data_IF_956631227022
#
_entry.id   IF_956631227022
#
_cell.length_a   1.000
_cell.length_b   1.000
_cell.length_c   1.000
_cell.angle_alpha   90.00
_cell.angle_beta   90.00
_cell.angle_gamma   90.00
#
_symmetry.space_group_name_H-M   'P 1'
#
loop_
_entity.id
_entity.type
_entity.pdbx_description
1 polymer ?
#
# COMPACT_ATOMS: atom_id res chain seq x y z
N UNK A 1 -17.32 -6.44 25.50
CA UNK A 1 -18.80 -5.39 25.51
C UNK A 1 -18.83 -4.36 26.28
N UNK A 2 -19.08 -3.45 24.46
CA UNK A 2 -19.23 -2.32 25.03
C UNK A 2 -20.76 -1.60 25.34
N UNK A 3 -20.58 -0.15 26.10
CA UNK A 3 -22.19 0.05 26.85
C UNK A 3 -21.63 1.86 26.86
N UNK A 4 -22.77 2.17 26.13
CA UNK A 4 -23.19 3.65 26.73
C UNK A 4 -23.08 3.95 28.00
N UNK A 5 -23.54 3.09 29.07
CA UNK A 5 -23.58 3.76 30.51
C UNK A 5 -22.23 2.93 30.80
N UNK A 6 -21.45 2.22 30.71
CA UNK A 6 -20.25 2.05 31.25
C UNK A 6 -19.07 2.91 30.40
N UNK A 7 -18.91 3.77 29.43
CA UNK A 7 -17.90 4.81 29.06
C UNK A 7 -17.04 3.89 27.89
N UNK A 8 -17.14 2.90 27.74
CA UNK A 8 -16.79 1.88 26.86
C UNK A 8 -17.05 1.71 25.74
N UNK A 9 -17.89 2.68 25.03
CA UNK A 9 -17.68 3.02 23.57
C UNK A 9 -17.24 3.69 22.95
N UNK A 10 -16.57 3.20 21.91
CA UNK A 10 -15.59 3.87 21.10
C UNK A 10 -16.44 4.33 19.61
N UNK A 11 -16.80 5.65 19.46
CA UNK A 11 -17.82 6.26 18.64
C UNK A 11 -16.99 6.51 17.08
N UNK A 12 -17.78 5.73 15.81
CA UNK A 12 -17.15 5.87 14.80
C UNK A 12 -16.21 7.48 14.67
N UNK A 13 -16.71 8.63 15.04
CA UNK A 13 -16.73 9.74 14.58
C UNK A 13 -15.18 10.21 15.61
N UNK A 14 -15.36 9.62 16.53
CA UNK A 14 -14.22 9.44 17.53
C UNK A 14 -12.90 9.07 16.90
N UNK A 15 -12.95 7.71 16.27
CA UNK A 15 -11.74 7.02 15.73
C UNK A 15 -11.50 7.89 14.42
N UNK A 16 -12.27 8.05 13.76
CA UNK A 16 -11.90 8.91 12.57
C UNK A 16 -11.25 10.39 12.74
N UNK A 17 -11.73 11.19 13.64
CA UNK A 17 -11.18 12.67 14.20
C UNK A 17 -9.70 12.53 14.85
N UNK A 18 -9.35 10.89 15.86
CA UNK A 18 -8.42 11.18 16.01
C UNK A 18 -7.20 10.16 15.11
N UNK A 19 -7.80 9.15 14.49
CA UNK A 19 -6.55 8.69 13.58
C UNK A 19 -6.50 8.85 11.95
N UNK A 20 -8.06 9.15 11.82
CA UNK A 20 -8.21 9.43 10.10
C UNK A 20 -9.16 8.45 9.86
N UNK A 21 -9.72 8.68 8.63
CA UNK A 21 -10.67 7.76 8.02
C UNK A 21 -10.12 6.39 7.65
N UNK A 22 -8.65 6.27 6.84
CA UNK A 22 -8.35 4.82 5.92
C UNK A 22 -7.91 4.60 7.27
N UNK A 23 -6.86 5.09 8.09
CA UNK A 23 -6.76 4.22 9.46
C UNK A 23 -7.26 3.25 9.84
N UNK A 24 -8.20 4.31 10.34
CA UNK A 24 -9.57 3.75 11.05
C UNK A 24 -10.57 2.52 10.14
N UNK A 25 -10.59 2.95 8.45
CA UNK A 25 -11.73 1.52 8.07
C UNK A 25 -10.28 0.09 8.06
N UNK A 26 -9.10 0.89 7.85
CA UNK A 26 -8.14 -0.39 7.98
C UNK A 26 -7.82 -1.61 8.95
N UNK A 27 -8.04 -1.04 10.71
CA UNK A 27 -7.65 -1.35 11.40
C UNK A 27 -9.08 -2.25 12.05
N UNK A 28 -10.40 -1.20 11.70
CA UNK A 28 -11.47 -2.65 12.07
C UNK A 28 -11.72 -3.83 10.74
N UNK A 29 -11.01 -3.72 9.46
CA UNK A 29 -10.80 -4.79 8.61
C UNK A 29 -10.15 -6.05 9.11
N UNK A 30 -8.82 -5.05 9.22
CA UNK A 30 -8.00 -5.99 9.11
C UNK A 30 -7.29 -7.02 10.78
N UNK A 31 -7.84 -5.92 12.44
CA UNK A 31 -7.74 -6.37 13.73
C UNK A 31 -8.55 -7.40 13.91
N UNK A 32 -10.03 -7.01 13.12
CA UNK A 32 -11.37 -7.83 14.14
C UNK A 32 -11.99 -9.03 12.97
N UNK A 33 -11.36 -10.13 13.14
CA UNK A 33 -12.13 -11.31 12.28
C UNK A 33 -13.64 -10.72 12.12
N UNK A 34 -14.03 -11.16 11.38
CA UNK A 34 -15.79 -10.63 11.28
C UNK A 34 -16.21 -11.78 11.76
N UNK A 35 -17.07 -11.15 12.99
CA UNK A 35 -17.88 -12.54 13.43
C UNK A 35 -17.66 -12.90 14.78
N UNK A 36 -16.51 -12.49 15.51
CA UNK A 36 -15.73 -12.45 16.38
C UNK A 36 -15.84 -11.11 17.45
N UNK A 37 -16.12 -11.27 18.96
CA UNK A 37 -15.83 -10.41 19.36
C UNK A 37 -14.32 -9.72 19.37
N UNK A 38 -14.25 -8.49 19.00
CA UNK A 38 -12.54 -7.79 18.81
C UNK A 38 -12.71 -6.98 19.64
N UNK A 39 -11.42 -6.82 20.41
CA UNK A 39 -10.92 -5.52 21.24
C UNK A 39 -10.44 -4.95 20.98
N UNK A 40 -11.27 -3.03 20.89
CA UNK A 40 -10.61 -2.19 20.22
C UNK A 40 -9.65 -1.67 21.15
N UNK A 41 -8.43 -1.61 21.04
CA UNK A 41 -7.44 -1.04 21.50
C UNK A 41 -6.54 0.04 20.53
N UNK A 42 -6.10 1.01 21.75
CA UNK A 42 -5.67 2.22 21.08
C UNK A 42 -4.11 1.91 20.68
N UNK A 43 -3.71 1.16 21.11
CA UNK A 43 -2.34 0.43 21.05
C UNK A 43 -2.43 -0.44 19.96
N UNK A 44 -3.09 -1.29 19.78
CA UNK A 44 -3.51 -2.00 18.16
C UNK A 44 -3.51 -1.10 16.62
N UNK A 45 -4.31 -0.09 17.10
CA UNK A 45 -4.81 0.47 15.95
C UNK A 45 -3.51 1.44 15.83
N UNK A 46 -2.80 2.23 16.79
CA UNK A 46 -1.88 3.20 16.28
C UNK A 46 -0.74 2.19 15.88
N UNK A 47 -0.43 0.54 16.56
CA UNK A 47 0.81 -0.28 15.69
C UNK A 47 0.33 -0.59 14.33
N UNK A 48 -0.88 -0.78 14.07
CA UNK A 48 -1.47 -1.23 12.44
C UNK A 48 -1.37 0.28 11.10
N UNK A 49 -1.27 1.30 12.08
CA UNK A 49 -1.46 2.51 11.22
C UNK A 49 0.06 2.52 10.82
N UNK A 50 0.63 2.80 12.11
CA UNK A 50 2.36 3.10 12.30
C UNK A 50 3.43 1.83 10.95
N UNK A 51 2.86 0.44 11.45
CA UNK A 51 3.40 -0.29 10.95
C UNK A 51 3.12 -1.10 9.44
N UNK A 52 1.90 -1.32 9.33
CA UNK A 52 1.36 -1.95 8.44
C UNK A 52 1.04 -0.63 7.01
N UNK A 53 0.64 0.45 7.32
CA UNK A 53 0.32 1.78 6.62
C UNK A 53 1.53 2.74 6.11
N UNK A 54 1.99 3.01 7.53
CA UNK A 54 3.05 3.89 7.20
C UNK A 54 4.30 3.36 7.06
N UNK A 55 5.12 2.28 7.69
CA UNK A 55 6.39 1.67 7.19
C UNK A 55 6.48 0.84 6.12
N UNK A 56 5.41 0.21 6.10
CA UNK A 56 5.69 -1.17 5.18
C UNK A 56 4.69 -0.31 4.05
N UNK A 57 3.94 0.02 3.64
CA UNK A 57 2.90 0.43 2.42
C UNK A 57 3.68 1.47 1.73
N UNK A 58 3.57 3.06 2.63
CA UNK A 58 3.69 3.85 2.66
C UNK A 58 5.36 4.45 2.37
N UNK A 59 6.13 3.78 3.07
CA UNK A 59 7.52 3.70 2.90
C UNK A 59 8.08 3.31 1.72
N UNK A 60 7.68 2.29 0.99
CA UNK A 60 7.84 1.16 0.06
C UNK A 60 7.13 1.89 -1.40
N UNK A 61 6.19 2.70 -1.32
CA UNK A 61 5.62 3.88 -2.11
C UNK A 61 6.61 4.86 -2.51
N UNK A 62 6.91 5.51 -1.45
CA UNK A 62 7.87 6.78 -0.83
C UNK A 62 9.01 6.68 -1.65
N UNK A 63 9.72 5.47 -1.26
CA UNK A 63 11.12 4.87 -1.85
C UNK A 63 11.29 4.94 -3.12
N UNK A 64 10.42 3.76 -3.83
CA UNK A 64 10.35 3.70 -4.95
C UNK A 64 9.76 4.92 -5.75
N UNK A 65 8.87 5.55 -5.80
CA UNK A 65 8.68 6.70 -6.49
C UNK A 65 9.46 7.90 -6.72
N UNK A 66 10.00 7.87 -5.16
CA UNK A 66 11.80 9.10 -4.51
C UNK A 66 12.38 8.90 -5.57
N UNK A 67 12.80 7.24 -5.55
CA UNK A 67 13.30 7.00 -6.99
C UNK A 67 13.48 7.27 -8.14
N UNK A 68 12.50 6.88 -8.71
CA UNK A 68 11.78 7.07 -9.83
C UNK A 68 12.00 8.79 -10.37
N UNK A 69 11.73 9.26 -9.51
CA UNK A 69 11.80 10.83 -9.80
C UNK A 69 13.04 11.26 -9.99
N UNK A 70 13.90 10.67 -9.26
CA UNK A 70 15.69 11.27 -8.96
C UNK A 70 16.22 10.83 -10.63
N UNK A 71 15.97 9.30 -10.73
CA UNK A 71 16.90 8.83 -11.39
C UNK A 71 16.63 8.36 -12.69
N UNK A 72 14.96 8.64 -12.89
CA UNK A 72 14.55 8.02 -14.11
C UNK A 72 13.59 8.93 -14.46
N UNK A 73 14.10 10.40 -14.32
CA UNK A 73 13.59 11.52 -14.89
C UNK A 73 12.36 11.76 -14.72
N UNK A 74 11.62 11.67 -13.08
CA UNK A 74 10.18 11.46 -13.40
C UNK A 74 9.22 10.72 -14.16
N UNK A 75 9.38 10.23 -14.60
CA UNK A 75 8.80 8.89 -15.65
C UNK A 75 8.68 7.65 -15.47
N UNK A 76 7.43 7.06 -15.88
CA UNK A 76 7.32 5.20 -15.52
C UNK A 76 9.12 4.85 -16.25
N UNK A 77 9.88 4.18 -15.35
CA UNK A 77 10.89 3.92 -16.33
C UNK A 77 10.41 2.61 -17.00
N UNK A 78 12.01 3.03 -18.44
CA UNK A 78 12.22 1.70 -19.61
C UNK A 78 12.36 1.17 -18.65
N UNK A 79 11.61 -0.41 -18.84
CA UNK A 79 12.29 -2.20 -18.24
C UNK A 79 13.28 -2.63 -19.64
N UNK A 80 14.09 -3.23 -18.99
CA UNK A 80 14.66 -4.22 -19.45
C UNK A 80 13.81 -5.85 -19.44
N UNK A 81 15.04 -7.04 -19.94
CA UNK A 81 14.36 -8.33 -19.45
C UNK A 81 14.13 -8.32 -17.72
N UNK A 82 12.94 -9.33 -18.02
CA UNK A 82 12.48 -9.94 -16.29
C UNK A 82 13.46 -10.58 -16.01
N UNK A 83 14.18 -10.60 -15.03
CA UNK A 83 14.70 -11.90 -14.07
C UNK A 83 13.72 -12.48 -13.55
N UNK A 84 14.08 -13.80 -12.91
CA UNK A 84 13.18 -14.83 -12.11
C UNK A 84 12.81 -14.40 -11.17
N UNK A 85 13.32 -12.90 -10.18
CA UNK A 85 13.45 -12.48 -9.21
C UNK A 85 11.92 -11.42 -9.51
N UNK A 86 12.05 -10.63 -10.83
CA UNK A 86 11.24 -9.89 -11.15
C UNK A 86 9.35 -10.35 -11.17
N UNK A 87 9.93 -11.36 -12.80
CA UNK A 87 8.26 -12.38 -12.52
C UNK A 87 7.94 -12.85 -11.48
N UNK A 88 8.75 -13.42 -10.29
CA UNK A 88 7.74 -13.54 -9.30
C UNK A 88 7.25 -12.91 -8.91
N UNK A 89 7.59 -11.90 -8.32
CA UNK A 89 6.97 -10.76 -7.35
C UNK A 89 5.85 -9.85 -8.66
N UNK A 90 6.52 -9.81 -9.94
CA UNK A 90 4.55 -9.55 -11.02
C UNK A 90 3.88 -10.38 -10.61
N UNK A 91 4.23 -11.95 -11.02
CA UNK A 91 3.48 -12.89 -10.53
C UNK A 91 2.41 -12.43 -9.24
N UNK A 92 3.14 -11.96 -8.03
CA UNK A 92 2.57 -12.21 -6.84
C UNK A 92 1.36 -10.97 -6.78
N UNK A 93 1.78 -10.26 -7.55
CA UNK A 93 0.92 -9.16 -7.68
C UNK A 93 -0.46 -8.87 -8.86
N UNK A 94 0.23 -9.80 -9.72
CA UNK A 94 -1.15 -10.09 -11.16
C UNK A 94 -1.99 -11.11 -10.31
N UNK A 95 -1.65 -12.21 -9.77
CA UNK A 95 -2.63 -12.87 -8.98
C UNK A 95 -3.13 -13.17 -7.64
N UNK A 96 -3.54 -11.50 -7.14
CA UNK A 96 -3.94 -11.30 -6.12
C UNK A 96 -4.85 -10.87 -6.32
N UNK A 97 -5.70 -10.39 -7.09
CA UNK A 97 -7.57 -9.78 -7.08
C UNK A 97 -7.96 -11.41 -6.58
N UNK A 98 -7.81 -12.23 -7.84
CA UNK A 98 -8.42 -13.72 -7.08
C UNK A 98 -8.53 -14.26 -5.54
N UNK A 99 -7.21 -14.32 -5.02
CA UNK A 99 -7.34 -14.39 -3.75
C UNK A 99 -7.93 -13.46 -2.87
N UNK A 100 -7.81 -12.03 -3.12
CA UNK A 100 -8.52 -11.33 -2.57
C UNK A 100 -9.99 -11.56 -2.62
N UNK A 101 -10.45 -11.16 -3.53
CA UNK A 101 -11.86 -11.55 -4.01
C UNK A 101 -12.52 -13.16 -3.35
N UNK A 102 -12.22 -13.98 -3.22
CA UNK A 102 -12.09 -15.24 -2.55
C UNK A 102 -12.39 -15.22 -0.78
N UNK A 103 -11.73 -14.33 -0.21
CA UNK A 103 -11.59 -14.28 0.94
C UNK A 103 -12.58 -13.19 1.07
N UNK A 104 -12.87 -11.68 0.42
CA UNK A 104 -13.76 -10.83 0.46
C UNK A 104 -15.21 -11.25 0.46
N UNK A 105 -15.37 -12.04 -0.80
CA UNK A 105 -16.30 -12.58 -0.84
C UNK A 105 -17.11 -13.86 0.61
N UNK A 106 -16.09 -14.75 1.32
CA UNK A 106 -16.17 -15.19 2.66
C UNK A 106 -16.23 -14.55 3.56
N UNK A 107 -16.02 -12.93 3.63
CA UNK A 107 -16.43 -11.83 4.74
C UNK A 107 -15.41 -11.72 5.67
N UNK A 108 -13.94 -12.53 5.27
CA UNK A 108 -12.51 -13.10 5.73
C UNK A 108 -11.77 -11.51 4.94
N UNK A 109 -12.14 -10.56 5.47
CA UNK A 109 -11.29 -9.17 4.86
C UNK A 109 -10.07 -9.29 5.49
N UNK A 110 -10.03 -9.89 6.69
CA UNK A 110 -8.48 -10.16 7.34
C UNK A 110 -7.30 -10.95 6.88
N UNK A 111 -7.85 -11.67 5.77
CA UNK A 111 -6.95 -12.60 5.08
C UNK A 111 -6.89 -12.26 3.97
N UNK A 112 -7.53 -11.42 3.33
CA UNK A 112 -8.12 -10.71 1.85
C UNK A 112 -6.90 -9.06 2.15
N UNK A 113 -6.87 -8.81 3.25
CA UNK A 113 -5.74 -8.04 3.49
C UNK A 113 -4.35 -8.41 3.67
N UNK A 114 -4.11 -9.31 4.59
CA UNK A 114 -2.65 -10.04 4.75
C UNK A 114 -2.81 -11.16 3.75
N UNK A 115 -3.43 -11.14 2.52
CA UNK A 115 -2.76 -11.39 1.35
C UNK A 115 -1.98 -10.11 0.30
N UNK A 116 -3.09 -9.28 0.58
CA UNK A 116 -2.03 -7.87 -0.30
C UNK A 116 -0.63 -7.59 0.22
N UNK A 117 -0.62 -7.73 2.20
CA UNK A 117 0.27 -7.15 2.48
C UNK A 117 1.26 -7.94 2.23
N UNK A 118 1.26 -9.59 2.10
CA UNK A 118 2.56 -10.34 1.89
C UNK A 118 2.78 -9.79 1.09
N UNK A 119 2.35 -9.42 -0.31
CA UNK A 119 3.32 -9.15 -1.35
C UNK A 119 3.60 -7.75 -1.54
N UNK A 120 3.46 -7.32 -0.20
CA UNK A 120 3.59 -5.60 -0.25
C UNK A 120 5.19 -5.81 0.64
N UNK A 121 5.16 -7.05 1.72
CA UNK A 121 6.23 -7.60 2.37
C UNK A 121 7.67 -7.88 1.85
N UNK A 122 7.04 -8.91 0.50
CA UNK A 122 8.17 -9.24 -0.57
C UNK A 122 8.27 -8.10 -1.43
N UNK A 123 7.87 -7.52 -1.93
CA UNK A 123 8.30 -5.91 -2.63
C UNK A 123 9.10 -5.25 -1.91
N UNK A 124 8.98 -5.27 -0.40
CA UNK A 124 9.82 -4.29 0.56
C UNK A 124 11.76 -4.96 0.85
N UNK A 125 11.21 -6.55 0.45
CA UNK A 125 12.23 -7.72 0.77
C UNK A 125 13.03 -7.51 -0.88
N UNK A 126 12.30 -7.48 -1.87
CA UNK A 126 12.80 -7.21 -3.20
C UNK A 126 13.65 -5.50 -3.66
N UNK A 127 13.13 -4.84 -2.98
CA UNK A 127 13.69 -3.68 -2.88
C UNK A 127 15.23 -3.47 -2.28
N UNK A 128 15.21 -4.19 -1.34
CA UNK A 128 16.34 -3.95 -0.41
C UNK A 128 17.42 -5.24 -1.36
N UNK A 129 16.63 -6.64 -1.64
CA UNK A 129 17.70 -7.56 -2.19
C UNK A 129 18.18 -6.55 -3.86
N UNK A 130 17.70 -6.07 -4.32
CA UNK A 130 17.96 -5.82 -5.70
C UNK A 130 18.97 -4.23 -5.52
N UNK A 131 18.70 -3.71 -4.16
CA UNK A 131 19.68 -2.55 -3.81
C UNK A 131 19.71 -1.57 -4.99
N UNK A 132 18.17 -0.69 -5.48
CA UNK A 132 19.04 -0.07 -6.82
C UNK A 132 19.08 1.35 -6.48
N UNK A 133 19.45 1.36 -5.36
CA UNK A 133 20.37 2.97 -4.94
C UNK A 133 22.07 2.56 -5.41
N UNK A 134 22.23 1.33 -5.26
CA UNK A 134 23.94 0.87 -5.33
C UNK A 134 24.26 1.08 -7.07
N UNK A 135 22.85 0.13 -8.25
CA UNK A 135 22.72 0.25 -9.82
C UNK A 135 22.67 1.14 -10.11
N UNK A 136 22.37 2.62 -9.45
CA UNK A 136 22.27 3.91 -10.08
C UNK A 136 23.70 4.36 -10.95
N UNK A 137 24.72 3.67 -10.29
CA UNK A 137 25.80 4.10 -10.67
C UNK A 137 26.37 2.65 -11.52
N UNK A 138 26.29 1.38 -11.36
CA UNK A 138 27.27 0.26 -11.74
C UNK A 138 25.73 0.35 -12.87
N UNK A 139 24.96 0.28 -12.82
CA UNK A 139 23.59 -0.69 -14.05
C UNK A 139 22.41 0.16 -13.93
N UNK A 140 22.37 0.94 -14.32
CA UNK A 140 21.20 1.96 -14.27
C UNK A 140 19.99 1.06 -15.28
N UNK A 141 20.38 0.73 -16.25
CA UNK A 141 19.15 -0.20 -16.74
C UNK A 141 18.85 -1.68 -15.91
N UNK A 142 19.18 -2.11 -15.00
CA UNK A 142 18.88 -3.26 -14.28
C UNK A 142 18.11 -2.08 -12.78
N UNK A 143 18.35 -1.15 -12.47
CA UNK A 143 17.66 -0.37 -11.60
C UNK A 143 16.71 0.38 -12.14
N UNK A 144 16.30 0.54 -13.40
CA UNK A 144 15.22 1.39 -14.20
C UNK A 144 14.26 0.01 -13.94
N UNK A 145 14.40 -1.53 -14.70
CA UNK A 145 13.66 -2.26 -14.26
C UNK A 145 13.47 -2.93 -12.86
N UNK A 146 14.01 -2.59 -12.06
CA UNK A 146 13.63 -2.88 -10.73
C UNK A 146 12.40 -1.74 -9.75
N UNK A 147 12.75 -0.44 -10.51
CA UNK A 147 11.57 0.31 -10.50
C UNK A 147 10.97 0.26 -10.74
N UNK A 148 10.44 -0.24 -12.06
CA UNK A 148 9.25 -0.17 -12.92
C UNK A 148 8.41 -1.59 -12.50
N UNK A 149 9.10 -2.57 -12.04
CA UNK A 149 8.89 -3.71 -10.88
C UNK A 149 7.98 -3.48 -10.14
N UNK A 150 8.38 -2.46 -9.13
CA UNK A 150 8.35 -2.34 -7.97
C UNK A 150 6.88 -0.69 -8.56
N UNK A 151 6.84 -0.33 -9.41
CA UNK A 151 6.01 0.99 -9.95
C UNK A 151 4.50 0.10 -10.09
N UNK A 152 4.98 -1.01 -10.52
CA UNK A 152 3.75 -1.96 -11.31
C UNK A 152 2.84 -2.78 -10.04
N UNK A 153 4.01 -3.37 -9.02
CA UNK A 153 3.25 -3.97 -8.32
C UNK A 153 2.60 -3.08 -6.93
N UNK A 154 3.32 -1.57 -6.60
CA UNK A 154 2.43 -0.49 -6.28
C UNK A 154 1.39 -0.40 -6.44
N UNK A 155 0.97 -0.47 -8.17
CA UNK A 155 -0.33 0.08 -8.74
C UNK A 155 -1.13 -0.91 -8.15
N UNK A 156 -1.27 -2.51 -8.48
CA UNK A 156 -1.50 -3.03 -8.34
C UNK A 156 -2.39 -3.30 -7.13
N UNK A 157 -1.42 -3.32 -5.47
CA UNK A 157 -1.70 -3.10 -4.32
C UNK A 157 -2.59 -1.99 -4.13
N UNK A 158 -2.44 -0.81 -4.46
CA UNK A 158 -3.03 0.53 -4.63
C UNK A 158 -4.33 0.17 -4.99
N UNK A 159 -4.80 0.02 -6.15
CA UNK A 159 -5.80 -0.51 -7.02
C UNK A 159 -7.00 -1.43 -5.95
N UNK A 160 -6.50 -2.82 -5.22
CA UNK A 160 -6.92 -3.99 -4.38
C UNK A 160 -7.20 -3.12 -3.26
N UNK A 161 -6.61 -1.92 -2.65
CA UNK A 161 -6.74 -1.57 -0.99
C UNK A 161 -7.41 -0.31 -1.05
N UNK A 162 -8.27 -0.07 -2.54
CA UNK A 162 -9.45 1.23 -2.85
C UNK A 162 -10.36 0.94 -1.66
N UNK A 163 -10.84 -0.20 -1.55
CA UNK A 163 -12.54 -0.51 -1.06
C UNK A 163 -11.91 -0.25 0.48
N UNK A 164 -10.90 -0.50 1.11
CA UNK A 164 -10.13 -0.51 2.24
C UNK A 164 -9.46 1.52 2.91
N UNK A 165 -8.80 1.58 2.09
CA UNK A 165 -8.16 3.07 2.05
C UNK A 165 -8.55 3.76 1.20
N UNK A 166 -9.99 4.31 0.86
CA UNK A 166 -10.06 4.75 -0.77
C UNK A 166 -8.93 5.90 -0.37
N UNK A 167 -8.74 7.45 0.19
CA UNK A 167 -8.06 8.49 -0.05
C UNK A 167 -6.51 7.88 -0.20
N UNK A 168 -5.90 7.51 1.09
CA UNK A 168 -4.70 7.22 0.21
C UNK A 168 -4.12 6.16 -0.64
N UNK A 169 -4.96 5.31 -1.14
CA UNK A 169 -5.44 4.80 -2.09
C UNK A 169 -5.45 5.51 -3.27
N UNK A 170 -6.15 6.37 -4.05
CA UNK A 170 -6.31 7.70 -4.46
C UNK A 170 -4.73 8.10 -4.87
N UNK A 171 -4.42 8.59 -3.67
CA UNK A 171 -3.04 9.56 -3.64
C UNK A 171 -1.80 8.48 -4.14
N UNK A 172 -1.87 7.44 -4.00
CA UNK A 172 -0.90 6.72 -5.03
C UNK A 172 -0.92 5.88 -6.14
N UNK A 173 -2.14 6.42 -6.47
CA UNK A 173 -2.54 5.80 -7.77
C UNK A 173 -2.67 7.53 -9.06
N UNK A 174 -2.84 8.38 -7.64
CA UNK A 174 -2.96 9.76 -8.22
C UNK A 174 -1.10 10.06 -8.84
N UNK A 175 -0.11 9.67 -7.61
CA UNK A 175 1.45 9.86 -8.02
C UNK A 175 1.66 8.74 -9.14
N UNK A 176 1.16 7.56 -9.55
CA UNK A 176 1.72 6.54 -11.00
C UNK A 176 0.60 7.37 -12.35
N UNK A 177 0.14 8.90 -11.65
CA UNK A 177 -0.24 9.20 -12.80
C UNK A 177 -1.39 8.39 -13.66
N UNK A 178 -2.25 7.71 -12.78
CA UNK A 178 -3.57 6.55 -13.28
C UNK A 178 -5.11 8.07 -12.92
N UNK A 179 -5.43 7.85 -14.24
CA UNK A 179 -6.78 8.39 -14.30
C UNK A 179 -7.68 7.54 -13.65
N UNK A 180 -9.12 8.10 -13.21
CA UNK A 180 -9.74 7.34 -12.29
C UNK A 180 -10.85 5.78 -13.06
N UNK A 181 -10.64 6.46 -14.37
CA UNK A 181 -11.55 5.15 -15.43
C UNK A 181 -10.55 3.99 -15.12
N UNK A 182 -9.01 4.11 -15.16
CA UNK A 182 -8.23 3.25 -14.96
C UNK A 182 -7.92 2.46 -13.83
N UNK A 183 -8.72 2.60 -12.70
CA UNK A 183 -8.38 2.22 -11.42
C UNK A 183 -9.31 1.34 -10.80
N UNK A 184 -9.99 0.75 -11.87
CA UNK A 184 -11.01 -0.97 -11.75
C UNK A 184 -9.86 -2.27 -11.66
N UNK A 185 -11.11 -3.11 -11.09
CA UNK A 185 -10.36 -4.00 -10.96
C UNK A 185 -9.80 -4.90 -12.36
N UNK A 186 -10.46 -4.83 -13.52
CA UNK A 186 -10.50 -5.49 -15.02
C UNK A 186 -9.01 -4.59 -15.79
N UNK A 187 -8.71 -3.53 -15.18
CA UNK A 187 -7.10 -2.71 -15.27
C UNK A 187 -5.65 -3.27 -14.59
N UNK A 188 -6.28 -4.76 -13.56
CA UNK A 188 -5.50 -5.28 -13.74
C UNK A 188 -4.69 -6.45 -14.05
N UNK A 189 -3.29 -6.90 -13.83
CA UNK A 189 -2.46 -7.79 -15.00
C UNK A 189 -1.80 -7.35 -15.90
N UNK A 190 -0.92 -7.69 -16.77
CA UNK A 190 0.15 -7.40 -17.57
C UNK A 190 -0.65 -6.39 -19.17
N UNK A 191 -1.93 -6.49 -18.92
CA UNK A 191 -2.50 -6.08 -20.33
C UNK A 191 -2.64 -4.32 -20.17
N UNK A 192 -2.78 -3.99 -18.92
CA UNK A 192 -2.79 -2.81 -18.72
C UNK A 192 -2.06 -1.89 -17.71
N UNK A 193 -0.58 -2.67 -17.83
CA UNK A 193 0.49 -2.41 -17.18
C UNK A 193 0.63 -0.70 -17.42
N UNK A 194 1.81 0.25 -16.62
CA UNK A 194 2.25 1.24 -16.51
C UNK A 194 2.89 1.12 -17.78
N UNK A 195 2.79 2.03 -18.87
CA UNK A 195 3.36 2.79 -20.09
C UNK A 195 4.53 3.43 -19.82
N UNK A 196 5.71 2.84 -19.87
CA UNK A 196 6.68 3.65 -20.18
C UNK A 196 7.09 5.05 -21.13
N UNK A 197 7.85 6.17 -19.87
CA UNK A 197 7.50 7.52 -20.03
C UNK A 197 6.75 8.20 -20.37
N UNK A 198 5.81 7.89 -19.28
CA UNK A 198 4.79 8.42 -18.75
C UNK A 198 5.04 9.28 -17.75
N UNK A 199 4.94 10.68 -18.06
CA UNK A 199 5.17 11.13 -16.71
C UNK A 199 4.54 11.40 -15.53
N UNK A 200 5.20 10.96 -14.21
CA UNK A 200 4.94 10.87 -12.89
C UNK A 200 5.16 12.02 -12.13
N UNK A 201 3.97 12.63 -11.08
CA UNK A 201 3.95 13.72 -10.46
C UNK A 201 4.75 13.37 -9.43
N UNK A 202 5.76 14.40 -8.72
CA UNK A 202 6.39 14.30 -7.61
C UNK A 202 5.71 13.67 -6.53
N UNK A 203 6.82 13.03 -6.07
CA UNK A 203 6.31 11.73 -4.88
C UNK A 203 5.92 12.33 -3.69
N UNK A 204 5.31 12.09 -2.68
CA UNK A 204 4.41 12.24 -1.60
C UNK A 204 4.08 11.39 -0.81
N UNK A 205 4.44 11.89 0.90
CA UNK A 205 3.74 10.32 1.58
C UNK A 205 2.57 10.65 1.64
N UNK A 206 2.16 8.99 1.93
CA UNK A 206 0.99 8.84 1.72
C UNK A 206 -0.45 8.17 2.61
N UNK A 207 0.43 7.86 3.67
CA UNK A 207 0.68 7.71 5.58
C UNK A 207 0.76 7.96 6.37
N UNK A 208 0.47 9.25 6.68
CA UNK A 208 0.86 10.01 8.05
C UNK A 208 0.65 8.74 8.91
N UNK A 209 1.83 9.20 10.22
CA UNK A 209 2.40 8.25 11.03
C UNK A 209 1.31 8.80 12.22
N UNK A 210 0.36 7.68 13.12
CA UNK A 210 0.15 8.48 14.52
C UNK A 210 1.41 8.97 15.82
N UNK A 211 1.17 10.10 16.03
CA UNK A 211 1.93 10.54 16.76
C UNK A 211 0.90 10.95 18.19
N UNK A 212 1.51 10.62 19.01
CA UNK A 212 1.17 10.89 20.19
C UNK A 212 0.71 12.35 20.83
N UNK A 213 -0.56 13.48 21.03
CA UNK A 213 -0.22 14.37 21.45
C UNK A 213 0.90 14.89 22.59
N UNK A 214 1.13 16.22 22.38
CA UNK A 214 2.30 16.23 23.20
C UNK A 214 1.48 15.84 24.42
N UNK A 215 2.43 15.32 25.83
CA UNK A 215 1.80 15.38 26.80
C UNK A 215 1.69 17.01 27.41
N UNK A 216 0.75 17.93 27.80
CA UNK A 216 0.53 19.59 28.22
C UNK A 216 1.49 19.10 29.15
N UNK A 217 2.33 19.78 29.05
CA UNK A 217 3.74 20.23 30.04
C UNK A 217 2.99 21.21 31.07
N UNK A 218 2.21 20.58 32.18
CA UNK A 218 1.74 21.54 33.24
C UNK A 218 2.55 21.32 34.37
#
# INVERSE_FOLDING_TARGET
KMSKSLGNVVAPDHLVSTYGLDASRYFLLREVPFGNDGDFSHKAIVHRTNGDLANDLGNLAQRSLSMIAKNCGGAVPEHGEFTEADKALLGAAHGLLERVRAEFDAQLFHKGLEAIWSVCGDANRYIDEQAPWGLKKTDPARMATVLYVLAETIRHIAILVQPVVPASAAKMLDQLALEEDARGFETLGPDHALKPGTPLPKPQGVFPRFMEPEAATS
#
